data_IF_459263885736
#
_entry.id   IF_459263885736
#
_cell.length_a   1.000
_cell.length_b   1.000
_cell.length_c   1.000
_cell.angle_alpha   90.00
_cell.angle_beta   90.00
_cell.angle_gamma   90.00
#
_symmetry.space_group_name_H-M   'P 1'
#
loop_
_entity.id
_entity.type
_entity.pdbx_description
1 polymer ?
#
# COMPACT_ATOMS: atom_id res chain seq x y z
N UNK A 1 -16.67 8.55 18.98
CA UNK A 1 -15.80 9.50 18.60
C UNK A 1 -15.66 10.64 17.37
N UNK A 2 -15.52 11.46 17.22
CA UNK A 2 -15.74 12.42 15.87
C UNK A 2 -14.12 12.03 15.13
N UNK A 3 -14.50 12.64 13.88
CA UNK A 3 -13.00 12.21 12.96
C UNK A 3 -12.30 13.31 13.76
N UNK A 4 -12.15 14.65 13.90
CA UNK A 4 -10.91 15.38 14.55
C UNK A 4 -10.50 14.50 15.50
N UNK A 5 -11.45 13.96 16.60
CA UNK A 5 -10.36 13.34 17.90
C UNK A 5 -10.05 12.46 17.74
N UNK A 6 -10.35 12.02 16.26
CA UNK A 6 -9.60 10.36 15.88
C UNK A 6 -8.00 10.97 15.62
N UNK A 7 -7.79 11.65 14.34
CA UNK A 7 -6.70 12.50 14.13
C UNK A 7 -5.74 13.17 15.64
N UNK A 8 -6.74 13.79 16.32
CA UNK A 8 -6.03 14.30 17.42
C UNK A 8 -5.44 13.43 18.39
N UNK A 9 -6.12 12.49 18.80
CA UNK A 9 -5.62 10.81 19.31
C UNK A 9 -4.10 10.08 19.00
N UNK A 10 -4.72 10.06 17.31
CA UNK A 10 -3.49 9.07 17.05
C UNK A 10 -2.42 10.00 16.20
N UNK A 11 -2.01 11.20 16.61
CA UNK A 11 -1.46 11.99 15.43
C UNK A 11 -0.25 11.40 15.64
N UNK A 12 0.59 10.79 16.32
CA UNK A 12 2.20 10.49 16.18
C UNK A 12 2.14 9.50 14.94
N UNK A 13 1.02 8.48 15.10
CA UNK A 13 0.48 7.59 14.47
C UNK A 13 0.24 7.82 12.89
N UNK A 14 -0.38 8.95 12.64
CA UNK A 14 -0.38 9.45 11.28
C UNK A 14 0.67 10.00 11.43
N UNK A 15 1.25 10.98 11.90
CA UNK A 15 2.96 11.28 10.70
C UNK A 15 3.66 10.07 10.82
N UNK A 16 3.76 9.14 11.91
CA UNK A 16 4.38 8.12 11.28
C UNK A 16 4.16 7.22 9.64
N UNK A 17 3.38 7.35 9.34
CA UNK A 17 2.69 6.55 8.22
C UNK A 17 2.56 7.54 7.14
N UNK A 18 2.82 8.71 7.28
CA UNK A 18 2.80 9.99 6.30
C UNK A 18 4.18 10.00 5.96
N UNK A 19 5.07 9.76 7.07
CA UNK A 19 6.82 9.76 7.12
C UNK A 19 7.17 8.88 5.98
N UNK A 20 6.57 7.87 6.43
CA UNK A 20 6.89 6.48 5.91
C UNK A 20 6.54 6.29 4.16
N UNK A 21 4.95 6.91 3.88
CA UNK A 21 4.82 7.04 2.46
C UNK A 21 5.82 7.65 1.94
N UNK A 22 5.95 9.19 2.34
CA UNK A 22 7.09 9.95 1.81
C UNK A 22 8.33 9.45 1.60
N UNK A 23 9.08 8.31 2.45
CA UNK A 23 10.33 7.87 2.19
C UNK A 23 10.11 6.56 1.01
N UNK A 24 8.88 6.07 1.04
CA UNK A 24 8.34 5.08 0.07
C UNK A 24 9.25 4.50 -1.26
N UNK A 25 9.42 5.60 -1.99
CA UNK A 25 10.26 5.67 -3.08
C UNK A 25 11.66 5.41 -3.23
N UNK A 26 11.97 5.72 -2.06
CA UNK A 26 13.22 5.52 -1.80
C UNK A 26 13.97 3.94 -1.76
N UNK A 27 12.69 3.20 -1.43
CA UNK A 27 12.57 1.80 -1.25
C UNK A 27 12.49 1.24 -2.40
N UNK A 28 11.75 1.43 -3.12
CA UNK A 28 11.99 1.38 -4.87
C UNK A 28 13.48 1.80 -5.59
N UNK A 29 13.77 2.94 -5.34
CA UNK A 29 15.24 2.88 -5.60
C UNK A 29 16.38 2.23 -5.43
N UNK A 30 16.15 1.80 -4.14
CA UNK A 30 16.96 1.10 -3.55
C UNK A 30 17.09 -0.68 -3.94
N UNK A 31 15.85 -0.92 -4.46
CA UNK A 31 15.11 -2.69 -4.76
C UNK A 31 16.21 -2.31 -6.46
N UNK A 32 16.10 -0.97 -7.11
CA UNK A 32 16.37 -0.82 -8.35
C UNK A 32 18.29 -1.12 -8.74
N UNK A 33 18.69 -0.23 -7.31
CA UNK A 33 20.22 -0.81 -7.15
C UNK A 33 20.63 -1.87 -6.70
N UNK A 34 19.95 -2.67 -6.34
CA UNK A 34 20.32 -3.84 -5.73
C UNK A 34 20.38 -5.25 -6.93
N UNK A 35 19.47 -4.47 -7.99
CA UNK A 35 18.81 -5.58 -8.43
C UNK A 35 18.10 -6.39 -8.35
N UNK A 36 16.88 -5.99 -7.16
CA UNK A 36 16.13 -6.71 -6.76
C UNK A 36 15.12 -7.29 -7.61
N UNK A 37 14.81 -8.49 -7.24
CA UNK A 37 13.73 -9.34 -8.42
C UNK A 37 13.19 -10.16 -7.09
N UNK A 38 11.88 -9.97 -7.45
CA UNK A 38 10.96 -10.80 -6.81
C UNK A 38 11.32 -12.12 -6.85
N UNK A 39 11.41 -12.93 -5.75
CA UNK A 39 11.77 -14.37 -5.57
C UNK A 39 10.74 -15.40 -6.07
N UNK A 40 10.15 -14.73 -6.20
CA UNK A 40 8.66 -16.31 -7.19
C UNK A 40 8.90 -15.96 -8.68
N UNK A 41 8.84 -14.56 -9.04
CA UNK A 41 9.11 -14.29 -10.05
C UNK A 41 10.75 -14.95 -11.02
N UNK A 42 11.26 -15.10 -10.08
CA UNK A 42 12.80 -15.63 -10.85
C UNK A 42 13.07 -16.83 -10.93
N UNK A 43 11.90 -17.30 -9.81
CA UNK A 43 12.04 -18.91 -9.55
C UNK A 43 11.01 -19.27 -10.97
N UNK A 44 10.08 -18.32 -11.36
CA UNK A 44 8.94 -18.99 -12.21
C UNK A 44 9.90 -18.38 -13.82
N UNK A 45 10.77 -17.66 -14.13
CA UNK A 45 11.70 -17.51 -15.30
C UNK A 45 12.45 -18.83 -15.20
N UNK A 46 13.30 -19.21 -14.19
CA UNK A 46 14.44 -20.08 -13.78
C UNK A 46 13.45 -21.83 -14.44
N UNK A 47 12.17 -21.81 -14.19
CA UNK A 47 11.10 -23.35 -14.50
C UNK A 47 10.58 -22.72 -15.98
N UNK A 48 10.97 -21.55 -16.37
CA UNK A 48 10.13 -21.40 -17.90
C UNK A 48 8.57 -21.18 -18.05
N UNK A 49 8.19 -20.92 -16.65
CA UNK A 49 6.83 -20.53 -16.94
C UNK A 49 6.20 -19.03 -17.17
N UNK A 50 5.52 -18.92 -18.15
CA UNK A 50 4.79 -17.82 -18.28
C UNK A 50 3.59 -17.42 -17.19
N UNK A 51 3.16 -16.30 -16.88
CA UNK A 51 2.56 -15.97 -16.26
C UNK A 51 1.13 -14.97 -17.19
N UNK A 52 0.27 -15.76 -16.87
CA UNK A 52 -1.38 -15.55 -17.36
C UNK A 52 -2.12 -15.02 -16.12
N UNK A 53 -2.09 -13.66 -15.76
CA UNK A 53 -3.21 -13.27 -14.87
C UNK A 53 -4.25 -13.83 -15.59
N UNK A 54 -5.34 -14.21 -14.38
CA UNK A 54 -6.45 -14.06 -14.61
C UNK A 54 -7.56 -13.18 -14.15
N UNK A 55 -6.81 -12.10 -13.81
CA UNK A 55 -7.65 -10.66 -13.30
C UNK A 55 -6.34 -9.94 -13.28
N UNK A 56 -7.17 -8.64 -14.10
CA UNK A 56 -5.64 -7.56 -14.02
C UNK A 56 -5.94 -6.35 -13.23
N UNK A 57 -7.38 -6.91 -12.24
CA UNK A 57 -7.56 -5.86 -10.82
C UNK A 57 -7.37 -4.44 -11.17
N UNK A 58 -7.62 -3.54 -10.53
CA UNK A 58 -7.89 -2.14 -10.30
C UNK A 58 -6.05 -1.41 -9.99
N UNK A 59 -5.28 -2.94 -9.29
CA UNK A 59 -3.67 -2.96 -8.62
C UNK A 59 -3.33 -3.72 -9.32
N UNK A 60 -2.85 -4.66 -10.48
CA UNK A 60 -2.08 -5.60 -11.20
C UNK A 60 -0.79 -5.88 -10.21
N UNK A 61 -0.43 -6.65 -9.38
CA UNK A 61 0.96 -6.94 -8.64
C UNK A 61 1.01 -5.78 -7.99
N UNK A 62 0.11 -4.99 -7.14
CA UNK A 62 0.01 -4.14 -6.16
C UNK A 62 0.80 -2.84 -6.82
N UNK A 63 0.90 -2.45 -8.13
CA UNK A 63 1.17 -1.23 -8.54
C UNK A 63 0.18 -0.72 -9.33
N UNK A 64 0.54 0.32 -10.26
CA UNK A 64 -0.13 1.36 -10.28
C UNK A 64 -0.05 1.34 -12.40
N UNK A 65 -1.28 1.12 -13.19
CA UNK A 65 -0.55 0.70 -14.63
C UNK A 65 -0.73 1.81 -14.76
N UNK A 66 0.99 2.42 -15.72
CA UNK A 66 1.03 3.51 -16.76
C UNK A 66 2.42 4.70 -15.32
N UNK A 67 2.95 4.20 -14.33
CA UNK A 67 3.85 4.78 -13.56
C UNK A 67 4.92 4.58 -13.51
N UNK A 68 5.50 4.66 -13.15
CA UNK A 68 7.04 4.49 -13.35
C UNK A 68 7.64 3.94 -11.94
N UNK A 69 8.06 2.63 -11.55
CA UNK A 69 8.29 2.49 -9.58
C UNK A 69 8.28 3.28 -8.92
N UNK A 70 9.17 4.13 -8.84
CA UNK A 70 9.22 4.92 -7.00
C UNK A 70 8.16 6.07 -7.66
N UNK A 71 7.24 6.56 -8.36
CA UNK A 71 6.40 7.03 -8.43
C UNK A 71 4.62 6.30 -8.14
N UNK A 72 4.91 4.66 -8.24
CA UNK A 72 3.94 3.65 -8.45
C UNK A 72 4.01 3.84 -6.69
N UNK A 73 5.33 3.44 -6.67
CA UNK A 73 5.62 2.96 -4.75
C UNK A 73 4.92 3.82 -4.31
N UNK A 74 4.90 5.14 -4.23
CA UNK A 74 4.59 6.42 -3.32
C UNK A 74 2.87 6.62 -3.68
N UNK A 75 2.53 6.21 -4.99
CA UNK A 75 0.95 6.28 -5.03
C UNK A 75 0.17 4.74 -4.56
N UNK A 76 0.93 3.58 -4.73
CA UNK A 76 0.13 2.48 -3.84
C UNK A 76 0.36 2.82 -2.14
N UNK A 77 1.94 2.75 -1.49
CA UNK A 77 1.75 3.14 -0.28
C UNK A 77 0.82 4.41 0.17
N UNK A 78 0.23 5.17 -0.21
CA UNK A 78 -1.06 6.38 -0.26
C UNK A 78 -2.01 5.86 0.07
N UNK A 79 -2.34 5.28 -1.73
CA UNK A 79 -3.72 5.04 -1.85
C UNK A 79 -3.99 3.44 -1.13
N UNK A 80 -3.37 3.03 -0.40
CA UNK A 80 -3.16 1.92 0.38
C UNK A 80 -3.27 2.20 1.77
N UNK A 81 -2.78 2.82 2.34
CA UNK A 81 -2.64 4.12 3.36
C UNK A 81 -4.40 4.33 4.00
N UNK A 82 -4.48 5.39 2.74
CA UNK A 82 -6.21 6.03 3.06
C UNK A 82 -7.46 4.75 2.81
N UNK A 83 -7.02 4.01 1.96
CA UNK A 83 -7.95 2.56 2.22
C UNK A 83 -8.27 2.07 3.15
N UNK A 84 -7.03 1.66 4.07
CA UNK A 84 -7.06 1.23 5.07
C UNK A 84 -7.54 1.98 6.35
N UNK A 85 -7.26 2.84 6.24
CA UNK A 85 -8.06 3.72 7.62
C UNK A 85 -9.48 4.15 7.08
N UNK A 86 -10.12 4.36 5.85
CA UNK A 86 -11.29 4.20 5.86
C UNK A 86 -11.69 3.48 6.66
N UNK A 87 -11.98 2.15 5.61
CA UNK A 87 -12.59 0.87 6.13
C UNK A 87 -12.49 0.68 7.77
N UNK A 88 -11.02 0.85 8.29
CA UNK A 88 -11.35 0.38 9.84
C UNK A 88 -11.75 1.46 10.53
N UNK A 89 -12.09 2.79 10.19
CA UNK A 89 -12.56 3.76 10.50
C UNK A 89 -13.92 3.55 10.82
N UNK A 90 -14.65 3.13 9.50
CA UNK A 90 -15.66 2.73 9.31
C UNK A 90 -16.11 1.56 9.97
N UNK A 91 -15.24 0.75 10.40
CA UNK A 91 -15.66 -0.68 11.06
C UNK A 91 -15.89 -0.46 12.42
N UNK A 92 -15.03 0.42 13.20
CA UNK A 92 -15.10 1.08 14.45
C UNK A 92 -16.18 2.06 14.84
N UNK A 93 -16.98 2.78 13.56
CA UNK A 93 -18.19 3.27 14.20
C UNK A 93 -18.96 2.41 13.96
N UNK A 94 -19.54 1.50 13.10
CA UNK A 94 -20.31 -0.06 13.07
C UNK A 94 -20.19 -0.69 14.42
N UNK A 95 -19.24 -0.87 14.74
CA UNK A 95 -19.33 -1.80 16.28
C UNK A 95 -19.42 -1.11 16.99
N UNK A 96 -19.02 0.66 17.43
CA UNK A 96 -19.59 1.60 18.72
C UNK A 96 -20.97 2.25 18.18
N UNK A 97 -21.82 1.93 16.81
CA UNK A 97 -23.27 2.03 16.56
C UNK A 97 -23.83 1.34 17.27
N UNK A 98 -23.16 -0.60 17.36
CA UNK A 98 -23.90 -1.38 18.13
C UNK A 98 -24.26 -1.50 19.39
N UNK A 99 -23.36 -0.93 20.25
CA UNK A 99 -23.24 -1.02 21.48
C UNK A 99 -24.16 0.43 22.41
N UNK A 100 -24.63 1.00 21.45
CA UNK A 100 -25.93 2.11 22.04
C UNK A 100 -26.55 1.80 21.84
#
# INVERSE_FOLDING_TARGET
MNFKDFILEHKQALLVIFVAILLSPLFALAADAVGYSEPLEKSAEHLGAEETPLYGGILPDYSVPGLDSPIGTFIAGLVGSLVTLIIMYGVTKLIQGRNN
#
